data_IF_839917432142
#
_entry.id   IF_839917432142
#
_cell.length_a   1.000
_cell.length_b   1.000
_cell.length_c   1.000
_cell.angle_alpha   90.00
_cell.angle_beta   90.00
_cell.angle_gamma   90.00
#
_symmetry.space_group_name_H-M   'P 1'
#
loop_
_entity.id
_entity.type
_entity.pdbx_description
1 polymer ?
#
# COMPACT_ATOMS: atom_id res chain seq x y z
N UNK A 1 -12.70 10.21 23.69
CA UNK A 1 -11.10 10.99 23.87
C UNK A 1 -11.71 11.93 22.49
N UNK A 2 -11.21 13.04 22.98
CA UNK A 2 -11.59 14.36 21.65
C UNK A 2 -9.69 14.75 21.70
N UNK A 3 -9.78 14.19 20.36
CA UNK A 3 -8.53 14.64 19.58
C UNK A 3 -8.64 16.08 19.75
N UNK A 4 -7.28 16.29 19.89
CA UNK A 4 -7.31 18.15 19.09
C UNK A 4 -6.90 18.29 17.74
N UNK A 5 -7.20 19.54 17.51
CA UNK A 5 -7.21 19.76 15.41
C UNK A 5 -5.80 19.48 15.12
N UNK A 6 -4.79 19.68 16.26
CA UNK A 6 -3.38 19.36 15.44
C UNK A 6 -2.61 18.56 15.91
N UNK A 7 -3.25 17.33 16.72
CA UNK A 7 -2.50 16.00 17.15
C UNK A 7 -1.26 15.81 16.15
N UNK A 8 -0.47 15.14 16.31
CA UNK A 8 0.38 14.69 15.76
C UNK A 8 -0.02 13.05 15.56
N UNK A 9 1.27 12.61 14.34
CA UNK A 9 0.47 11.29 13.80
C UNK A 9 0.58 10.22 14.58
N UNK A 10 1.76 9.71 15.24
CA UNK A 10 1.40 8.79 16.21
C UNK A 10 0.56 8.67 17.62
N UNK A 11 -0.09 9.93 17.61
CA UNK A 11 -1.34 10.28 18.68
C UNK A 11 -2.57 9.71 17.98
N UNK A 12 -2.35 10.10 16.30
CA UNK A 12 -3.55 10.10 15.28
C UNK A 12 -3.51 8.50 15.21
N UNK A 13 -2.87 7.65 15.36
CA UNK A 13 -2.82 6.37 15.24
C UNK A 13 -3.20 5.50 15.93
N UNK A 14 -3.25 6.42 17.81
CA UNK A 14 -3.27 5.45 18.67
C UNK A 14 -5.16 5.81 18.58
N UNK A 15 -6.01 6.93 18.69
CA UNK A 15 -6.74 7.42 19.29
C UNK A 15 -8.09 7.76 18.29
N UNK A 16 -7.41 7.67 16.60
CA UNK A 16 -8.50 8.49 15.85
C UNK A 16 -9.10 7.59 15.91
N UNK A 17 -10.68 8.16 15.17
CA UNK A 17 -11.81 7.15 15.01
C UNK A 17 -12.46 6.02 16.25
N UNK A 18 -11.82 6.01 17.23
CA UNK A 18 -12.08 5.15 18.28
C UNK A 18 -12.62 6.02 19.84
N UNK A 19 -13.27 5.97 20.10
CA UNK A 19 -13.93 5.99 21.42
C UNK A 19 -14.23 5.26 22.55
N UNK A 20 -13.90 5.15 23.84
CA UNK A 20 -14.30 4.37 25.14
C UNK A 20 -16.01 3.46 24.68
N UNK A 21 -16.53 2.54 24.87
CA UNK A 21 -17.45 1.81 24.69
C UNK A 21 -18.19 2.57 25.69
N UNK A 22 -19.44 3.14 25.11
CA UNK A 22 -20.67 3.75 25.78
C UNK A 22 -21.23 2.81 27.31
N UNK A 23 -21.03 1.46 26.50
CA UNK A 23 -22.34 0.74 27.56
C UNK A 23 -21.26 -0.15 28.68
N UNK A 24 -19.79 -0.48 28.51
CA UNK A 24 -19.04 -0.53 29.50
C UNK A 24 -18.00 0.14 29.88
N UNK A 25 -17.31 1.28 28.81
CA UNK A 25 -16.32 1.91 29.25
C UNK A 25 -15.11 1.17 28.64
N UNK A 26 -15.23 0.05 28.21
CA UNK A 26 -14.24 -0.86 27.60
C UNK A 26 -12.86 0.47 26.21
N UNK A 27 -12.21 0.21 26.45
CA UNK A 27 -11.11 1.10 26.12
C UNK A 27 -10.47 0.82 24.53
N UNK A 28 -10.58 -0.31 24.47
CA UNK A 28 -10.49 -0.41 22.58
C UNK A 28 -12.17 -0.88 22.45
N UNK A 29 -11.73 -0.42 21.03
CA UNK A 29 -13.37 -1.08 20.47
C UNK A 29 -13.80 -2.18 20.22
N UNK A 30 -14.96 -2.61 20.41
CA UNK A 30 -15.37 -4.11 20.36
C UNK A 30 -15.43 -4.50 19.24
N UNK A 31 -15.42 -5.68 18.75
CA UNK A 31 -15.65 -6.58 17.70
C UNK A 31 -17.53 -6.60 18.15
N UNK A 32 -17.65 -6.40 16.78
CA UNK A 32 -19.41 -6.28 16.78
C UNK A 32 -19.51 -7.17 15.39
N UNK A 33 -19.26 -8.72 15.65
CA UNK A 33 -19.84 -9.86 14.86
C UNK A 33 -20.72 -10.18 14.86
N UNK A 34 -21.76 -9.29 13.94
CA UNK A 34 -23.08 -9.09 14.17
C UNK A 34 -23.53 -8.83 12.23
N UNK A 35 -24.51 -9.57 11.67
CA UNK A 35 -24.83 -9.11 10.21
C UNK A 35 -26.26 -8.20 10.39
N UNK A 36 -26.94 -8.06 11.15
CA UNK A 36 -28.24 -7.07 11.76
C UNK A 36 -28.21 -6.60 12.78
N UNK A 37 -29.15 -5.37 13.29
CA UNK A 37 -29.32 -4.60 14.20
C UNK A 37 -31.06 -4.25 14.29
N UNK A 38 -31.52 -4.36 15.72
CA UNK A 38 -32.89 -4.61 15.69
C UNK A 38 -32.96 -2.90 15.70
N UNK A 39 -34.16 -2.26 15.24
CA UNK A 39 -34.62 -1.32 15.02
C UNK A 39 -35.74 -0.96 16.56
N UNK A 40 -35.98 -0.13 16.88
CA UNK A 40 -36.78 0.52 18.32
C UNK A 40 -38.10 0.60 17.55
N UNK A 41 -37.83 1.44 16.40
CA UNK A 41 -39.30 1.01 15.56
C UNK A 41 -39.16 1.41 14.08
N UNK A 42 -40.02 1.37 13.07
CA UNK A 42 -39.90 1.41 12.17
C UNK A 42 -39.24 2.91 11.62
N UNK A 43 -38.06 2.68 11.05
CA UNK A 43 -36.84 3.40 10.45
C UNK A 43 -36.77 4.82 11.79
N UNK A 44 -36.64 3.82 13.13
CA UNK A 44 -35.59 4.17 14.17
C UNK A 44 -34.60 3.50 14.52
N UNK A 45 -33.68 3.82 14.27
CA UNK A 45 -32.41 2.69 14.35
C UNK A 45 -31.14 3.20 15.23
N UNK A 46 -30.44 2.77 15.72
CA UNK A 46 -29.42 3.55 16.80
C UNK A 46 -27.81 3.93 15.82
N UNK A 47 -28.02 4.64 14.26
CA UNK A 47 -27.25 4.35 13.65
C UNK A 47 -26.65 3.26 12.62
N UNK A 48 -27.19 2.10 12.98
CA UNK A 48 -26.51 0.86 12.33
C UNK A 48 -28.14 -0.43 11.85
N UNK A 49 -27.78 -0.49 11.05
CA UNK A 49 -29.54 -1.27 10.38
C UNK A 49 -28.63 -2.85 9.75
N UNK A 50 -27.46 -2.84 9.00
CA UNK A 50 -27.14 -4.24 8.42
C UNK A 50 -25.42 -4.02 8.35
N UNK A 51 -25.15 -4.88 8.53
CA UNK A 51 -23.13 -4.98 8.78
C UNK A 51 -22.46 -4.22 7.33
N UNK A 52 -23.14 -5.19 6.10
CA UNK A 52 -22.57 -4.97 4.76
C UNK A 52 -22.62 -3.39 4.82
N UNK A 53 -24.05 -2.89 5.05
CA UNK A 53 -24.01 -1.16 4.81
C UNK A 53 -22.96 -0.58 6.09
N UNK A 54 -23.14 -0.69 7.15
CA UNK A 54 -22.13 -0.41 9.03
C UNK A 54 -21.71 -1.00 9.40
N UNK A 55 -20.58 -1.16 10.12
CA UNK A 55 -20.40 -2.17 11.48
C UNK A 55 -19.52 -1.41 11.87
N UNK A 56 -19.60 -1.10 13.10
CA UNK A 56 -19.23 -0.26 14.57
C UNK A 56 -17.24 -0.48 14.52
N UNK A 57 -17.10 -1.61 14.28
CA UNK A 57 -15.88 -2.38 14.21
C UNK A 57 -14.74 -1.73 13.08
N UNK A 58 -16.14 -1.82 12.09
CA UNK A 58 -15.60 -1.52 10.20
C UNK A 58 -15.31 -0.16 10.44
N UNK A 59 -16.14 0.66 11.12
CA UNK A 59 -16.64 2.12 10.87
C UNK A 59 -15.04 2.39 11.75
N UNK A 60 -14.94 2.18 13.05
CA UNK A 60 -13.89 2.61 13.60
C UNK A 60 -12.39 2.65 13.00
N UNK A 61 -12.31 1.30 12.19
CA UNK A 61 -10.71 1.52 11.18
C UNK A 61 -11.35 2.43 10.22
N UNK A 62 -12.25 2.78 9.26
CA UNK A 62 -11.72 3.48 8.66
C UNK A 62 -12.12 4.92 8.49
N UNK A 63 -12.70 4.91 10.47
CA UNK A 63 -12.10 6.42 10.58
C UNK A 63 -10.45 6.58 10.67
N UNK A 64 -10.51 5.80 11.40
CA UNK A 64 -8.71 5.87 11.62
C UNK A 64 -7.71 6.00 10.53
N UNK A 65 -8.31 5.17 9.73
CA UNK A 65 -7.32 5.35 8.34
C UNK A 65 -7.65 6.39 7.32
N UNK A 66 -8.74 7.21 7.47
CA UNK A 66 -9.35 8.45 7.10
C UNK A 66 -7.89 9.72 7.80
N UNK A 67 -8.00 9.18 8.99
CA UNK A 67 -7.34 10.51 10.02
C UNK A 67 -5.60 10.36 9.27
N UNK A 68 -5.86 8.96 9.39
CA UNK A 68 -3.59 9.14 9.85
C UNK A 68 -3.26 8.96 7.93
N UNK A 69 -3.80 8.68 7.05
CA UNK A 69 -4.01 9.30 5.76
C UNK A 69 -4.11 10.92 5.07
N UNK A 70 -4.76 11.91 6.05
CA UNK A 70 -5.77 13.10 5.93
C UNK A 70 -6.77 12.95 4.87
N UNK A 71 -7.10 11.96 5.21
CA UNK A 71 -8.63 12.11 4.21
C UNK A 71 -10.37 12.72 4.68
N UNK A 72 -10.59 12.60 3.89
CA UNK A 72 -12.24 12.84 4.92
C UNK A 72 -12.73 11.96 5.00
N UNK A 73 -13.13 10.97 4.24
CA UNK A 73 -13.37 9.35 4.98
C UNK A 73 -12.34 8.79 4.20
N UNK A 74 -12.48 6.89 4.82
CA UNK A 74 -12.34 5.82 4.36
C UNK A 74 -13.47 4.43 4.22
N UNK A 75 -12.91 3.75 3.72
CA UNK A 75 -13.77 2.77 3.55
C UNK A 75 -12.83 1.62 3.31
N UNK A 76 -13.48 0.21 3.98
CA UNK A 76 -12.41 -1.02 4.31
C UNK A 76 -13.14 -1.96 3.58
N UNK A 77 -12.01 -2.63 2.63
CA UNK A 77 -13.05 -3.84 1.41
C UNK A 77 -12.27 -4.96 2.43
N UNK A 78 -12.70 -6.17 1.50
CA UNK A 78 -11.86 -7.81 1.94
C UNK A 78 -10.16 -7.99 1.16
N UNK A 79 -9.89 -6.81 0.61
CA UNK A 79 -8.82 -6.96 0.18
C UNK A 79 -8.38 -5.63 -0.68
N UNK A 80 -6.81 -5.64 -0.75
CA UNK A 80 -6.01 -4.83 -1.74
C UNK A 80 -7.00 -4.55 -2.91
N UNK A 81 -6.95 -5.68 -3.62
CA UNK A 81 -7.55 -5.75 -5.03
C UNK A 81 -9.06 -5.31 -4.60
N UNK A 82 -9.82 -5.33 -3.53
CA UNK A 82 -11.17 -5.23 -3.67
C UNK A 82 -11.53 -3.65 -3.50
N UNK A 83 -10.46 -3.01 -2.59
CA UNK A 83 -9.95 -1.51 -2.52
C UNK A 83 -10.24 -0.83 -3.91
N UNK A 84 -9.29 -1.61 -5.00
CA UNK A 84 -8.73 -1.11 -6.25
C UNK A 84 -10.16 -1.37 -7.37
N UNK A 85 -10.53 -2.25 -7.09
CA UNK A 85 -12.17 -2.81 -8.28
C UNK A 85 -12.67 -1.36 -7.28
N UNK A 86 -13.22 -1.23 -6.73
CA UNK A 86 -13.94 -0.28 -5.75
C UNK A 86 -13.82 1.03 -6.39
N UNK A 87 -12.42 1.53 -6.23
CA UNK A 87 -12.13 2.65 -7.17
C UNK A 87 -12.11 2.73 -8.59
N UNK A 88 -11.90 1.42 -9.69
CA UNK A 88 -12.34 1.60 -11.07
C UNK A 88 -13.64 1.85 -11.00
N UNK A 89 -14.64 1.43 -10.38
CA UNK A 89 -16.23 2.01 -10.42
C UNK A 89 -16.69 3.48 -10.53
N UNK A 90 -15.25 3.69 -10.52
CA UNK A 90 -15.51 5.54 -10.71
C UNK A 90 -15.59 6.14 -11.96
N UNK A 91 -15.44 4.75 -12.99
CA UNK A 91 -15.31 5.08 -13.98
C UNK A 91 -16.08 4.57 -15.20
N UNK A 92 -16.17 5.06 -16.27
CA UNK A 92 -17.84 4.16 -17.22
C UNK A 92 -16.39 3.48 -18.47
N UNK A 93 -17.33 2.51 -18.97
CA UNK A 93 -16.78 2.12 -20.70
C UNK A 93 -16.47 3.29 -21.28
N UNK A 94 -15.41 3.01 -21.73
CA UNK A 94 -14.71 3.89 -22.68
C UNK A 94 -13.49 4.94 -22.52
N UNK A 95 -13.58 4.88 -20.97
CA UNK A 95 -12.69 5.87 -20.26
C UNK A 95 -11.25 5.34 -20.24
N UNK A 96 -10.01 5.87 -20.05
CA UNK A 96 -8.76 5.86 -20.34
C UNK A 96 -8.64 5.83 -18.75
N UNK A 97 -7.17 5.41 -18.26
CA UNK A 97 -6.35 4.99 -17.27
C UNK A 97 -4.93 5.39 -17.91
N UNK A 98 -4.22 6.47 -17.35
CA UNK A 98 -2.71 6.06 -17.26
C UNK A 98 -2.23 5.25 -15.70
N UNK A 99 -1.30 4.26 -15.66
CA UNK A 99 -0.82 3.79 -14.90
C UNK A 99 0.39 3.04 -14.77
N UNK A 100 1.07 3.70 -13.31
CA UNK A 100 2.10 3.34 -13.54
C UNK A 100 3.13 2.22 -13.69
N UNK A 101 3.92 1.83 -14.85
CA UNK A 101 4.27 0.84 -15.71
C UNK A 101 4.92 -0.17 -15.03
N UNK A 102 5.36 -0.16 -13.24
CA UNK A 102 5.82 -1.11 -12.97
C UNK A 102 4.72 -1.49 -11.59
N UNK A 103 3.97 -1.00 -11.69
CA UNK A 103 2.97 -1.45 -10.59
C UNK A 103 2.05 -2.99 -10.39
N UNK A 104 2.12 -3.35 -9.23
CA UNK A 104 1.95 -4.50 -8.79
C UNK A 104 1.11 -5.66 -9.62
N UNK A 105 1.58 -6.95 -9.66
CA UNK A 105 1.40 -7.90 -10.37
C UNK A 105 -0.59 -7.73 -10.61
N UNK A 106 -0.98 -8.27 -9.23
CA UNK A 106 -2.15 -8.14 -9.23
C UNK A 106 -3.22 -6.94 -9.54
N UNK A 107 -2.46 -5.72 -9.91
CA UNK A 107 -3.09 -4.50 -10.45
C UNK A 107 -3.22 -4.73 -11.90
N UNK A 108 -2.03 -5.36 -12.77
CA UNK A 108 -1.86 -5.56 -13.53
C UNK A 108 -2.68 -6.54 -13.93
N UNK A 109 -3.32 -7.51 -13.24
CA UNK A 109 -4.06 -9.03 -13.79
C UNK A 109 -5.59 -8.24 -13.56
N UNK A 110 -5.66 -7.45 -12.76
CA UNK A 110 -7.12 -6.57 -12.45
C UNK A 110 -7.74 -6.21 -13.46
N UNK A 111 -6.50 -5.00 -14.65
CA UNK A 111 -6.86 -4.13 -15.37
C UNK A 111 -6.52 -5.22 -16.60
N UNK A 112 -5.72 -5.86 -16.72
CA UNK A 112 -5.35 -6.25 -18.29
C UNK A 112 -6.68 -6.70 -18.36
N UNK A 113 -6.86 -8.29 -17.59
CA UNK A 113 -7.76 -9.91 -17.46
C UNK A 113 -8.86 -9.47 -17.26
N UNK A 114 -9.32 -8.75 -16.28
CA UNK A 114 -10.95 -8.25 -16.31
C UNK A 114 -11.17 -6.83 -16.70
N UNK A 115 -10.73 -5.63 -16.21
CA UNK A 115 -11.65 -4.66 -16.36
C UNK A 115 -11.56 -4.00 -18.17
N UNK A 116 -10.67 -4.26 -18.71
CA UNK A 116 -10.56 -4.26 -20.10
C UNK A 116 -11.57 -5.00 -21.16
N UNK A 117 -12.32 -5.85 -20.14
CA UNK A 117 -13.49 -6.58 -21.09
C UNK A 117 -14.61 -5.97 -20.49
N UNK A 118 -14.48 -4.74 -19.71
CA UNK A 118 -15.88 -3.58 -19.50
C UNK A 118 -15.51 -2.43 -20.29
N UNK A 119 -14.43 -2.53 -21.33
CA UNK A 119 -14.63 -1.17 -22.14
C UNK A 119 -13.36 -0.37 -21.27
N UNK A 120 -12.94 -0.20 -20.25
CA UNK A 120 -11.78 0.31 -19.74
C UNK A 120 -10.52 -0.24 -20.52
N UNK A 121 -9.72 1.18 -20.96
CA UNK A 121 -8.60 1.31 -21.36
C UNK A 121 -7.44 1.82 -20.52
N UNK A 122 -6.37 1.23 -20.83
CA UNK A 122 -5.09 1.43 -20.16
C UNK A 122 -3.81 1.69 -20.84
N UNK A 123 -2.85 2.58 -20.38
CA UNK A 123 -1.33 3.11 -21.13
C UNK A 123 -0.92 3.05 -19.67
N UNK A 124 0.21 2.22 -19.68
CA UNK A 124 1.37 1.89 -18.47
C UNK A 124 2.40 3.06 -18.93
N UNK A 125 2.66 3.90 -17.96
CA UNK A 125 4.11 5.05 -18.44
C UNK A 125 4.79 4.53 -17.07
N UNK A 126 6.31 4.96 -17.58
CA UNK A 126 7.18 4.83 -16.61
C UNK A 126 6.94 6.81 -15.68
N UNK A 127 6.36 6.62 -14.71
CA UNK A 127 5.35 7.59 -14.17
C UNK A 127 6.80 8.27 -13.00
N UNK A 128 8.31 7.51 -13.20
CA UNK A 128 8.85 8.63 -12.33
C UNK A 128 9.59 9.83 -13.28
N UNK A 129 8.54 9.67 -14.73
CA UNK A 129 9.17 10.92 -15.10
C UNK A 129 8.02 11.60 -15.99
N UNK A 130 8.06 13.08 -15.53
CA UNK A 130 6.62 13.43 -15.68
C UNK A 130 5.86 13.77 -17.36
N UNK A 131 7.06 13.85 -17.79
CA UNK A 131 6.84 14.05 -19.88
C UNK A 131 6.03 12.79 -20.08
N UNK A 132 6.45 11.50 -19.59
CA UNK A 132 5.77 10.39 -19.83
C UNK A 132 4.68 10.07 -19.47
N UNK A 133 4.21 11.15 -18.12
CA UNK A 133 2.48 10.78 -17.79
C UNK A 133 2.17 12.05 -18.70
N UNK A 134 2.41 13.05 -18.53
CA UNK A 134 1.86 14.40 -19.63
C UNK A 134 1.50 13.26 -21.18
N UNK A 135 2.23 13.01 -21.79
CA UNK A 135 2.52 11.99 -23.13
C UNK A 135 1.17 11.09 -23.07
N UNK A 136 1.19 10.58 -21.68
CA UNK A 136 0.29 9.64 -21.81
C UNK A 136 -1.16 9.97 -21.57
N UNK A 137 -1.41 11.19 -21.49
CA UNK A 137 -2.65 11.91 -21.44
C UNK A 137 -3.89 12.05 -22.72
N UNK A 138 -4.85 11.46 -22.48
CA UNK A 138 -5.37 11.39 -23.97
C UNK A 138 -7.17 12.14 -23.41
N UNK A 139 -7.91 12.71 -24.26
CA UNK A 139 -8.92 13.25 -24.58
C UNK A 139 -10.29 12.53 -22.89
N UNK A 140 -9.93 11.29 -23.43
CA UNK A 140 -10.78 10.37 -22.62
C UNK A 140 -10.30 9.93 -20.88
N UNK A 141 -8.73 10.51 -21.33
CA UNK A 141 -8.31 9.97 -19.54
C UNK A 141 -9.09 10.53 -18.59
N UNK A 142 -9.33 10.01 -17.39
CA UNK A 142 -10.17 9.96 -16.60
C UNK A 142 -9.11 10.00 -14.74
N UNK A 143 -8.45 8.75 -15.36
CA UNK A 143 -7.62 8.68 -14.15
C UNK A 143 -6.04 8.41 -14.09
N UNK A 144 -5.25 8.99 -13.31
CA UNK A 144 -4.23 8.34 -13.01
C UNK A 144 -3.82 7.82 -12.01
N UNK A 145 -2.97 6.03 -11.72
CA UNK A 145 -3.45 5.33 -11.12
C UNK A 145 -1.65 5.12 -10.56
N UNK A 146 -1.08 5.46 -9.72
CA UNK A 146 0.14 6.04 -9.24
C UNK A 146 0.57 4.73 -8.70
N UNK A 147 1.50 4.06 -8.48
CA UNK A 147 2.19 3.24 -7.16
C UNK A 147 3.51 4.00 -6.82
N UNK A 148 4.13 3.78 -5.60
CA UNK A 148 5.19 4.93 -5.62
C UNK A 148 5.46 5.07 -3.98
N UNK A 149 6.45 4.32 -3.77
CA UNK A 149 7.62 3.41 -4.75
C UNK A 149 6.54 2.36 -5.05
N UNK A 150 7.28 2.50 -6.22
CA UNK A 150 7.20 1.05 -7.51
C UNK A 150 7.80 -0.56 -6.70
N UNK A 151 6.51 -1.65 -6.69
CA UNK A 151 7.31 -3.37 -6.07
C UNK A 151 7.57 -3.66 -7.46
N UNK A 152 8.63 -4.41 -7.79
CA UNK A 152 9.46 -4.35 -6.87
C UNK A 152 10.86 -3.37 -7.02
N UNK A 153 11.16 -2.22 -7.96
CA UNK A 153 12.31 -1.89 -7.91
C UNK A 153 12.38 -0.42 -7.28
N UNK A 154 11.55 0.09 -6.78
CA UNK A 154 11.66 1.14 -5.90
C UNK A 154 11.47 2.43 -6.97
N UNK A 155 11.35 2.46 -8.11
CA UNK A 155 10.83 3.47 -8.47
C UNK A 155 10.23 4.61 -7.56
N UNK A 156 9.95 5.95 -7.70
CA UNK A 156 9.51 6.92 -7.00
C UNK A 156 8.81 7.91 -8.72
N UNK A 157 7.75 8.24 -7.93
CA UNK A 157 6.80 9.37 -8.69
C UNK A 157 6.97 10.83 -7.98
N UNK A 158 7.28 11.53 -8.52
CA UNK A 158 7.03 13.21 -7.87
C UNK A 158 5.26 13.48 -7.78
N UNK A 159 5.11 13.42 -6.98
CA UNK A 159 3.58 13.18 -6.33
C UNK A 159 3.10 14.40 -6.53
N UNK A 160 3.60 15.84 -6.73
CA UNK A 160 3.07 17.37 -6.69
C UNK A 160 3.16 16.96 -8.18
N UNK A 161 4.34 17.01 -8.66
CA UNK A 161 4.15 17.17 -10.30
C UNK A 161 2.93 16.38 -11.15
N UNK A 162 2.66 15.39 -10.86
CA UNK A 162 2.25 14.23 -10.97
C UNK A 162 0.63 14.86 -10.95
N UNK A 163 0.55 15.07 -10.11
CA UNK A 163 -1.07 15.95 -9.24
C UNK A 163 -1.19 16.79 -10.71
N UNK A 164 -0.08 17.81 -9.92
CA UNK A 164 -0.17 18.97 -11.16
C UNK A 164 -0.55 19.00 -12.59
N UNK A 165 -0.09 17.95 -13.17
CA UNK A 165 -0.23 17.60 -14.66
C UNK A 165 -1.54 16.97 -14.90
N UNK A 166 -2.00 15.89 -13.84
CA UNK A 166 -3.40 15.06 -14.01
C UNK A 166 -4.64 16.05 -13.70
N UNK A 167 -4.44 17.31 -12.82
CA UNK A 167 -5.49 18.21 -12.95
C UNK A 167 -5.82 19.16 -13.74
N UNK A 168 -4.52 19.19 -14.78
CA UNK A 168 -4.90 20.43 -15.59
C UNK A 168 -5.56 19.86 -16.53
N UNK A 169 -5.80 18.50 -16.48
CA UNK A 169 -6.58 17.71 -17.48
C UNK A 169 -7.36 17.42 -17.16
N UNK A 170 -8.36 17.63 -16.27
CA UNK A 170 -9.07 17.39 -15.26
C UNK A 170 -9.49 15.74 -15.15
N UNK A 171 -8.21 15.37 -14.75
CA UNK A 171 -7.88 13.57 -14.39
C UNK A 171 -7.37 13.55 -12.99
N UNK A 172 -8.60 12.64 -12.31
CA UNK A 172 -8.37 12.81 -10.94
C UNK A 172 -7.01 11.58 -10.55
N UNK A 173 -6.17 11.40 -9.72
CA UNK A 173 -5.26 11.11 -9.18
C UNK A 173 -5.56 10.07 -7.74
N UNK A 174 -4.85 9.00 -8.25
CA UNK A 174 -5.16 7.45 -7.16
C UNK A 174 -3.79 7.30 -7.11
N UNK A 175 -3.53 6.90 -5.91
CA UNK A 175 -2.14 6.66 -5.34
C UNK A 175 -2.33 5.37 -4.85
N UNK A 176 -1.88 3.97 -4.92
CA UNK A 176 -1.16 3.34 -4.23
C UNK A 176 -0.36 3.54 -3.37
N UNK A 177 -0.35 3.77 -1.79
CA UNK A 177 0.85 4.03 -1.07
C UNK A 177 1.03 2.45 0.04
N UNK A 178 0.69 1.53 -0.53
CA UNK A 178 0.87 0.25 0.43
C UNK A 178 2.59 0.15 0.60
N UNK A 179 3.43 0.54 0.03
CA UNK A 179 4.62 0.75 0.30
C UNK A 179 5.36 1.62 1.05
N UNK A 180 4.68 2.35 1.21
CA UNK A 180 5.62 3.56 1.98
C UNK A 180 4.42 3.56 3.37
N UNK A 181 3.39 3.52 3.85
CA UNK A 181 2.46 3.71 4.58
C UNK A 181 1.97 5.39 4.85
N UNK A 182 1.19 5.28 6.00
CA UNK A 182 0.99 7.02 5.61
C UNK A 182 1.99 7.44 6.99
N UNK A 183 2.51 6.24 7.83
CA UNK A 183 3.84 7.35 7.91
C UNK A 183 5.43 7.82 7.39
N UNK A 184 5.48 7.15 6.18
CA UNK A 184 6.74 7.32 5.49
C UNK A 184 5.99 8.74 4.16
N UNK A 185 4.89 8.12 3.75
CA UNK A 185 4.42 9.37 2.61
C UNK A 185 2.89 9.74 3.28
N UNK A 186 2.83 10.67 2.50
CA UNK A 186 0.70 10.72 2.88
C UNK A 186 0.66 11.61 1.20
N UNK A 187 -0.23 10.79 0.00
CA UNK A 187 -0.50 11.35 -1.37
C UNK A 187 -0.96 12.71 -0.90
N UNK A 188 -1.89 12.75 -0.38
CA UNK A 188 -3.10 13.87 -0.36
C UNK A 188 -2.52 14.82 -0.04
N UNK A 189 -1.30 14.92 0.75
CA UNK A 189 -0.93 16.27 1.37
C UNK A 189 0.11 16.79 -0.24
N UNK A 190 0.48 16.17 -0.90
CA UNK A 190 0.81 16.49 -2.50
C UNK A 190 -0.48 16.55 -3.83
N UNK A 191 -1.59 16.28 -3.16
CA UNK A 191 -2.44 16.87 -3.93
C UNK A 191 -3.46 15.58 -4.47
N UNK A 192 -3.21 14.12 -4.02
CA UNK A 192 -4.01 12.74 -5.11
C UNK A 192 -5.19 12.96 -4.35
N UNK A 193 -6.40 12.67 -5.34
CA UNK A 193 -7.39 12.82 -4.63
C UNK A 193 -8.38 11.42 -4.17
N UNK A 194 -7.64 10.37 -4.26
CA UNK A 194 -7.53 8.92 -3.25
C UNK A 194 -6.16 8.15 -3.09
N UNK A 195 -6.47 7.58 -1.97
CA UNK A 195 -5.16 6.80 -1.48
C UNK A 195 -5.68 5.44 -1.76
N UNK A 196 -4.97 4.71 -2.01
CA UNK A 196 -5.24 2.99 -1.83
C UNK A 196 -4.26 2.29 -0.74
N UNK A 197 -4.67 1.58 0.14
CA UNK A 197 -3.83 0.61 1.09
C UNK A 197 -4.30 -0.88 0.43
N UNK A 198 -3.39 -1.92 0.67
CA UNK A 198 -3.72 -3.12 1.31
C UNK A 198 -2.86 -3.12 2.88
N UNK A 199 -4.50 -3.03 3.42
CA UNK A 199 -3.97 -3.45 4.92
C UNK A 199 -3.38 -4.33 5.40
N UNK A 200 -3.16 -5.39 4.49
CA UNK A 200 -2.78 -6.71 4.81
C UNK A 200 -0.89 -6.73 4.97
N UNK A 201 -0.40 -5.25 4.84
CA UNK A 201 0.79 -4.81 4.68
C UNK A 201 1.05 -4.10 6.32
N UNK A 202 1.97 -3.46 5.89
CA UNK A 202 2.06 -2.47 6.94
C UNK A 202 1.04 -2.06 8.06
N UNK A 203 0.59 -1.52 7.38
CA UNK A 203 -0.75 -1.18 8.19
C UNK A 203 -1.27 -2.37 9.22
N UNK A 204 -1.39 -3.46 9.22
CA UNK A 204 -1.94 -4.59 9.98
C UNK A 204 -0.28 -5.02 10.47
N UNK A 205 0.50 -5.21 9.78
CA UNK A 205 2.03 -5.39 10.10
C UNK A 205 1.93 -6.64 10.84
N UNK A 206 1.40 -7.68 10.90
CA UNK A 206 1.12 -9.06 11.85
C UNK A 206 0.92 -10.12 11.06
N UNK A 207 0.89 -10.27 9.64
CA UNK A 207 0.98 -11.62 8.60
C UNK A 207 -0.32 -12.20 9.27
N UNK A 208 -1.45 -11.32 9.61
CA UNK A 208 -2.54 -12.42 10.71
C UNK A 208 -3.88 -11.56 9.78
N UNK A 209 -4.20 -10.73 8.84
CA UNK A 209 -4.95 -10.06 8.26
C UNK A 209 -4.90 -10.05 6.51
N UNK A 210 -6.13 -10.17 6.15
CA UNK A 210 -5.96 -9.68 4.55
C UNK A 210 -7.01 -8.48 4.36
N UNK A 211 -6.68 -7.19 4.16
CA UNK A 211 -7.87 -5.97 4.11
C UNK A 211 -7.15 -5.06 2.83
N UNK A 212 -7.98 -4.49 2.93
CA UNK A 212 -8.00 -3.30 1.66
C UNK A 212 -8.58 -2.04 2.01
N UNK A 213 -8.33 -0.62 1.92
CA UNK A 213 -8.82 0.58 2.27
C UNK A 213 -8.60 1.46 1.35
N UNK A 214 -9.49 2.26 0.79
CA UNK A 214 -9.60 3.58 0.31
C UNK A 214 -10.10 4.94 1.15
N UNK A 215 -9.16 5.91 0.86
CA UNK A 215 -9.51 6.95 1.48
C UNK A 215 -9.34 7.98 0.54
N UNK A 216 -10.30 8.93 0.44
CA UNK A 216 -10.76 10.34 -0.34
C UNK A 216 -11.16 11.32 0.30
N UNK A 217 -11.07 12.10 -0.38
CA UNK A 217 -11.17 13.56 0.00
C UNK A 217 -12.12 14.16 -0.52
N UNK A 218 -12.26 14.08 -1.63
CA UNK A 218 -13.75 14.53 -2.57
C UNK A 218 -15.03 14.12 -2.03
N UNK A 219 -16.24 15.21 -2.14
CA UNK A 219 -17.54 14.32 -1.81
C UNK A 219 -18.04 13.28 -2.47
N UNK A 220 -18.21 13.90 -4.20
CA UNK A 220 -18.66 13.23 -4.87
C UNK A 220 -17.99 11.46 -5.24
N UNK A 221 -16.79 11.78 -4.35
CA UNK A 221 -15.67 10.07 -4.38
C UNK A 221 -16.60 9.38 -3.13
N UNK A 222 -16.71 10.13 -2.01
CA UNK A 222 -17.12 9.49 -0.84
C UNK A 222 -18.63 9.18 -1.25
N UNK A 223 -19.16 9.92 -1.80
CA UNK A 223 -20.68 9.35 -2.16
C UNK A 223 -20.69 8.22 -3.09
N UNK A 224 -20.29 8.00 -3.71
CA UNK A 224 -20.02 7.04 -4.76
C UNK A 224 -19.68 5.74 -4.39
N UNK A 225 -18.41 5.75 -3.29
CA UNK A 225 -17.55 4.76 -2.55
C UNK A 225 -18.38 4.07 -1.69
N UNK A 226 -19.13 4.82 -0.68
CA UNK A 226 -20.32 4.67 -0.01
C UNK A 226 -21.46 3.37 -0.60
N UNK A 227 -21.83 4.25 -1.69
CA UNK A 227 -22.85 3.46 -2.48
C UNK A 227 -22.09 2.10 -2.94
N UNK A 228 -20.97 2.02 -3.48
CA UNK A 228 -20.59 1.13 -4.22
C UNK A 228 -19.78 -0.23 -3.00
N UNK A 229 -19.50 0.24 -1.97
CA UNK A 229 -19.22 -0.96 -0.70
C UNK A 229 -20.26 -1.81 -0.23
N UNK A 230 -21.61 -1.21 -0.56
CA UNK A 230 -22.62 -1.67 0.40
C UNK A 230 -23.19 -2.28 -1.11
N UNK A 231 -23.39 -1.86 -2.25
CA UNK A 231 -23.59 -2.41 -3.99
C UNK A 231 -22.80 -4.01 -3.90
N UNK A 232 -21.55 -3.71 -4.09
CA UNK A 232 -20.80 -5.16 -4.40
C UNK A 232 -20.67 -6.09 -3.49
N UNK A 233 -20.83 -5.39 -2.10
CA UNK A 233 -20.62 -5.85 -0.86
C UNK A 233 -19.17 -6.68 -0.29
N UNK A 234 -18.06 -6.20 -0.82
CA UNK A 234 -16.77 -6.75 -0.88
C UNK A 234 -15.97 -6.25 0.79
N UNK A 235 -17.05 -5.94 1.59
CA UNK A 235 -16.23 -5.14 2.62
C UNK A 235 -15.34 -5.79 3.51
N UNK A 236 -14.81 -5.48 4.53
CA UNK A 236 -13.62 -6.22 5.48
C UNK A 236 -14.67 -6.56 6.68
N UNK A 237 -14.23 -7.66 7.01
CA UNK A 237 -15.12 -8.68 8.10
C UNK A 237 -14.67 -8.06 9.44
N UNK A 238 -15.50 -8.19 10.52
CA UNK A 238 -15.22 -7.67 11.46
C UNK A 238 -13.57 -8.24 12.54
N UNK A 239 -13.42 -8.47 12.29
CA UNK A 239 -12.72 -9.65 13.09
C UNK A 239 -11.36 -8.68 12.36
N UNK A 240 -10.89 -9.31 11.28
CA UNK A 240 -10.01 -8.80 10.14
C UNK A 240 -9.70 -6.88 10.31
N UNK A 241 -11.25 -6.15 10.64
CA UNK A 241 -10.54 -4.55 10.62
C UNK A 241 -10.58 -4.40 12.35
N UNK A 242 -10.78 -5.19 12.89
CA UNK A 242 -10.14 -5.01 14.37
C UNK A 242 -8.40 -5.48 14.56
N UNK A 243 -8.37 -6.39 13.96
CA UNK A 243 -6.90 -6.42 13.79
C UNK A 243 -5.62 -6.07 13.29
N UNK A 244 -6.67 -4.91 12.19
CA UNK A 244 -5.96 -3.90 11.55
C UNK A 244 -5.86 -2.71 11.81
N UNK A 245 -7.09 -2.15 13.02
CA UNK A 245 -7.14 -1.05 13.42
C UNK A 245 -6.43 -1.15 14.93
N UNK A 246 -5.80 -2.84 15.70
CA UNK A 246 -5.04 -3.04 16.44
C UNK A 246 -3.33 -2.80 15.89
N UNK A 247 -3.13 -2.92 14.87
CA UNK A 247 -2.36 -3.09 14.17
C UNK A 247 -1.63 -1.54 13.80
N UNK A 248 -2.40 -0.48 13.44
CA UNK A 248 -2.26 0.76 13.17
C UNK A 248 -2.13 1.34 14.51
N UNK A 249 -2.49 1.17 15.50
CA UNK A 249 -1.39 2.06 16.80
C UNK A 249 0.28 1.91 17.10
N UNK A 250 1.13 0.51 16.46
CA UNK A 250 1.82 0.87 16.80
C UNK A 250 2.69 0.84 15.71
N UNK A 251 2.02 1.18 14.25
CA UNK A 251 2.37 1.64 13.01
C UNK A 251 3.48 2.66 13.56
N UNK A 252 3.76 3.51 14.03
CA UNK A 252 4.84 4.43 13.89
C UNK A 252 6.14 4.03 14.62
N UNK A 253 6.63 3.33 15.10
CA UNK A 253 7.79 2.52 16.23
C UNK A 253 8.13 1.24 15.45
N UNK A 254 6.72 0.75 14.66
CA UNK A 254 6.82 -0.81 13.56
C UNK A 254 8.00 0.11 12.87
N UNK A 255 7.45 1.10 12.18
CA UNK A 255 7.79 1.96 10.78
C UNK A 255 9.47 2.31 10.71
N UNK A 256 9.18 3.50 12.01
CA UNK A 256 11.00 3.72 12.63
C UNK A 256 11.54 2.18 12.48
N UNK A 257 11.61 1.11 12.90
CA UNK A 257 12.37 0.07 13.43
C UNK A 257 12.44 -0.25 11.69
N UNK A 258 11.55 -0.19 10.80
CA UNK A 258 11.62 -0.83 9.68
C UNK A 258 12.44 -0.26 8.95
N UNK A 259 12.81 1.45 8.82
CA UNK A 259 13.43 2.06 8.08
C UNK A 259 14.50 1.88 8.59
N UNK A 260 14.83 2.14 10.03
CA UNK A 260 16.79 1.66 10.19
C UNK A 260 16.71 0.68 10.16
N UNK A 261 16.48 -0.59 10.24
CA UNK A 261 17.36 -1.65 9.82
C UNK A 261 16.84 -2.27 7.99
N UNK A 262 15.98 -1.61 7.41
CA UNK A 262 16.21 -1.29 6.28
C UNK A 262 17.67 -0.53 5.12
N UNK A 263 17.65 0.53 6.22
CA UNK A 263 19.13 1.51 5.61
C UNK A 263 20.68 0.77 6.16
N UNK A 264 20.50 -0.10 7.10
CA UNK A 264 21.55 -0.75 7.77
C UNK A 264 21.65 -2.15 7.18
N UNK A 265 20.91 -2.15 6.59
CA UNK A 265 20.88 -3.66 5.81
C UNK A 265 20.87 -3.49 3.91
N UNK A 266 20.97 -2.34 3.53
CA UNK A 266 20.81 -1.64 2.65
C UNK A 266 22.30 -1.21 2.36
N UNK A 267 23.40 -0.18 3.25
CA UNK A 267 23.85 -0.40 3.54
C UNK A 267 24.90 -1.47 3.29
N UNK A 268 24.94 -2.65 4.30
CA UNK A 268 25.51 -3.58 4.07
C UNK A 268 25.54 -4.50 2.94
N UNK A 269 24.54 -4.35 2.27
CA UNK A 269 24.54 -4.74 0.90
C UNK A 269 25.40 -4.31 -0.14
N UNK A 270 24.95 -2.99 -0.38
CA UNK A 270 25.78 -2.10 -1.26
C UNK A 270 27.22 -2.14 -1.17
N UNK A 271 27.57 -2.66 -0.04
CA UNK A 271 29.05 -2.66 0.56
C UNK A 271 30.00 -3.88 -0.01
N UNK A 272 29.12 -5.16 -0.19
CA UNK A 272 28.98 -6.44 -0.25
C UNK A 272 29.92 -6.96 -1.42
N UNK A 273 30.61 -7.62 -1.53
CA UNK A 273 31.57 -7.80 -3.22
C UNK A 273 30.70 -8.49 -3.93
N UNK A 274 29.79 -9.61 -3.58
CA UNK A 274 29.40 -9.94 -4.31
C UNK A 274 27.73 -9.82 -4.64
N UNK A 275 27.47 -8.41 -4.57
CA UNK A 275 25.94 -7.67 -4.34
C UNK A 275 26.39 -6.38 -5.82
N UNK A 276 26.28 -6.58 -7.19
CA UNK A 276 26.47 -6.00 -7.90
C UNK A 276 25.55 -4.30 -7.56
N UNK A 277 24.48 -4.51 -7.52
CA UNK A 277 23.53 -3.22 -7.17
C UNK A 277 22.23 -3.72 -6.06
N UNK A 278 22.36 -2.57 -5.41
CA UNK A 278 21.36 -2.34 -4.47
C UNK A 278 20.13 -1.10 -4.74
N UNK A 279 18.51 -1.47 -5.20
CA UNK A 279 17.94 -0.53 -4.88
C UNK A 279 17.00 -0.24 -3.75
N UNK A 280 17.25 0.90 -3.09
CA UNK A 280 16.84 1.67 -1.87
C UNK A 280 16.82 2.88 -2.37
N UNK A 281 15.86 3.42 -1.87
CA UNK A 281 15.53 5.00 -1.58
C UNK A 281 16.57 6.23 -1.02
N UNK A 282 16.61 5.64 0.10
CA UNK A 282 18.31 5.64 1.46
C UNK A 282 19.56 5.42 0.67
N UNK A 283 19.38 5.22 0.35
CA UNK A 283 21.12 5.23 -0.25
C UNK A 283 21.09 6.42 -1.67
N UNK A 284 22.63 6.92 -1.51
CA UNK A 284 22.86 8.25 -2.28
C UNK A 284 23.06 7.72 -3.50
N UNK A 285 23.51 6.13 -4.10
CA UNK A 285 22.92 5.83 -5.26
C UNK A 285 22.14 5.55 -6.21
N UNK A 286 20.75 5.27 -5.49
CA UNK A 286 19.45 5.79 -5.72
C UNK A 286 19.06 6.86 -6.55
N UNK A 287 18.71 6.49 -7.82
CA UNK A 287 18.89 7.81 -8.88
C UNK A 287 17.75 9.40 -8.33
N UNK A 288 16.88 8.50 -7.30
CA UNK A 288 15.64 9.48 -6.82
C UNK A 288 15.93 9.54 -5.44
N UNK A 289 17.57 9.52 -4.80
CA UNK A 289 17.17 10.11 -3.78
C UNK A 289 17.00 11.36 -3.39
N UNK A 290 17.30 12.47 -3.58
CA UNK A 290 16.86 14.00 -3.46
C UNK A 290 15.05 13.64 -3.39
N UNK A 291 14.73 13.35 -4.41
CA UNK A 291 13.05 12.97 -4.65
C UNK A 291 12.44 12.55 -3.02
N UNK A 292 12.92 11.02 -2.66
CA UNK A 292 12.60 10.20 -1.52
C UNK A 292 13.08 11.76 0.12
N UNK A 293 14.14 11.94 -0.47
CA UNK A 293 14.50 12.86 0.64
C UNK A 293 13.60 13.96 1.07
N UNK A 294 12.68 14.67 -0.07
CA UNK A 294 11.56 15.85 -0.37
C UNK A 294 10.66 15.33 0.23
N UNK A 295 10.18 14.29 -0.54
CA UNK A 295 8.71 13.93 -0.03
C UNK A 295 8.26 12.30 0.52
N UNK A 296 9.33 12.16 1.63
CA UNK A 296 8.64 10.98 1.83
C UNK A 296 10.03 11.02 3.52
N UNK A 297 8.92 10.97 4.70
CA UNK A 297 9.63 11.06 5.94
C UNK A 297 10.21 9.88 6.12
N UNK A 298 11.71 9.37 5.75
CA UNK A 298 12.22 8.09 5.50
C UNK A 298 11.85 7.08 4.37
N UNK A 299 12.52 6.34 4.33
CA UNK A 299 12.47 5.27 3.15
C UNK A 299 11.80 4.17 2.90
N UNK A 300 11.40 3.89 3.92
CA UNK A 300 10.45 2.39 3.73
C UNK A 300 11.06 1.04 4.03
N UNK A 301 10.59 0.04 4.46
CA UNK A 301 11.32 -0.99 4.94
C UNK A 301 11.09 -2.10 3.72
N UNK A 302 11.50 -1.65 2.50
CA UNK A 302 11.20 -2.78 1.39
C UNK A 302 12.87 -2.69 0.62
N UNK A 303 14.11 -3.07 0.25
CA UNK A 303 14.87 -3.47 -0.27
C UNK A 303 15.17 -4.58 -1.32
N UNK A 304 15.49 -3.95 -2.63
CA UNK A 304 15.75 -5.44 -3.65
C UNK A 304 17.13 -4.76 -4.10
N UNK A 305 17.44 -6.16 -4.65
CA UNK A 305 19.15 -6.21 -4.82
C UNK A 305 19.12 -7.28 -5.87
N UNK A 306 20.09 -6.77 -6.83
CA UNK A 306 20.86 -8.02 -7.91
C UNK A 306 21.49 -9.05 -7.34
N UNK A 307 21.68 -9.95 -7.70
CA UNK A 307 22.44 -11.15 -7.31
C UNK A 307 23.74 -11.19 -8.02
N UNK A 308 23.23 -11.02 -9.41
CA UNK A 308 24.45 -11.00 -10.41
C UNK A 308 24.08 -11.88 -11.36
N UNK A 309 23.04 -12.72 -10.98
CA UNK A 309 22.54 -14.47 -11.62
C UNK A 309 21.40 -15.15 -11.22
N UNK A 310 20.74 -15.75 -11.61
CA UNK A 310 19.61 -16.15 -11.19
C UNK A 310 20.10 -17.49 -9.99
N UNK A 311 21.24 -18.24 -10.33
CA UNK A 311 21.31 -19.11 -9.63
C UNK A 311 21.89 -18.79 -8.47
N UNK A 312 22.88 -17.40 -8.66
CA UNK A 312 22.73 -16.86 -7.47
C UNK A 312 22.13 -16.51 -6.45
N UNK A 313 20.94 -15.93 -7.46
CA UNK A 313 19.43 -15.60 -6.35
C UNK A 313 19.13 -16.93 -6.00
N UNK A 314 19.03 -17.96 -6.49
CA UNK A 314 18.42 -19.20 -6.08
C UNK A 314 19.77 -19.55 -4.66
N UNK A 315 20.65 -19.58 -4.87
CA UNK A 315 21.44 -19.89 -3.40
C UNK A 315 21.43 -18.92 -2.66
N UNK A 316 21.56 -17.69 -2.50
CA UNK A 316 20.84 -16.80 -1.59
C UNK A 316 19.81 -16.85 -0.78
N UNK A 317 18.74 -17.10 -1.71
CA UNK A 317 17.22 -17.35 -1.19
C UNK A 317 16.72 -19.03 -0.30
N UNK A 318 17.58 -19.82 -1.47
CA UNK A 318 17.30 -21.24 -0.41
C UNK A 318 18.37 -21.35 0.67
N UNK A 319 19.27 -20.33 0.93
CA UNK A 319 20.68 -20.10 1.80
C UNK A 319 20.04 -19.10 3.34
N UNK A 320 19.08 -18.60 3.24
CA UNK A 320 18.95 -17.47 4.10
C UNK A 320 18.22 -18.86 5.17
N UNK A 321 17.79 -18.89 6.13
CA UNK A 321 17.30 -19.53 7.62
C UNK A 321 17.03 -18.96 8.77
N UNK A 322 16.58 -17.27 8.98
CA UNK A 322 15.95 -16.90 10.24
C UNK A 322 15.40 -15.57 8.86
N UNK A 323 15.31 -15.08 7.71
CA UNK A 323 14.34 -14.38 6.87
C UNK A 323 13.62 -15.30 6.11
N UNK A 324 12.27 -15.38 6.04
CA UNK A 324 11.51 -16.66 5.15
C UNK A 324 11.15 -16.15 4.10
N UNK A 325 11.73 -17.38 2.99
CA UNK A 325 11.06 -17.21 1.84
C UNK A 325 9.50 -17.43 1.44
N UNK A 326 8.97 -15.99 1.38
CA UNK A 326 7.48 -16.07 1.29
C UNK A 326 6.60 -14.85 0.21
N UNK A 327 5.54 -14.99 -0.19
CA UNK A 327 5.16 -14.05 -0.71
C UNK A 327 4.73 -13.40 0.49
N UNK A 328 3.95 -11.69 0.14
CA UNK A 328 4.00 -10.58 1.24
C UNK A 328 4.77 -9.81 1.09
N UNK A 329 4.94 -8.50 2.39
CA UNK A 329 5.72 -7.97 2.84
C UNK A 329 5.02 -7.08 4.20
N UNK A 330 5.65 -6.68 4.89
CA UNK A 330 5.37 -5.26 5.83
C UNK A 330 5.19 -6.02 7.55
N UNK A 331 5.06 -7.08 7.32
CA UNK A 331 5.20 -8.06 8.49
C UNK A 331 6.33 -7.38 9.52
N UNK A 332 6.49 -7.93 10.68
CA UNK A 332 7.22 -7.48 11.93
C UNK A 332 8.56 -8.36 11.29
N UNK A 333 8.17 -9.63 11.09
CA UNK A 333 9.23 -10.69 10.40
C UNK A 333 9.85 -10.33 8.68
N UNK A 334 10.84 -10.47 8.64
CA UNK A 334 11.53 -10.40 7.58
C UNK A 334 11.16 -11.73 6.54
N UNK A 335 10.74 -10.95 5.40
CA UNK A 335 10.83 -11.70 3.89
C UNK A 335 11.16 -11.64 2.99
N UNK A 336 11.77 -12.66 2.60
CA UNK A 336 12.82 -12.39 1.45
C UNK A 336 11.71 -12.94 0.23
N UNK A 337 11.92 -12.69 -1.16
CA UNK A 337 11.23 -13.40 -2.64
C UNK A 337 12.05 -12.59 -3.32
N UNK A 338 11.25 -13.85 -4.80
CA UNK A 338 11.87 -13.73 -5.99
C UNK A 338 10.94 -12.94 -6.83
N UNK A 339 11.11 -11.59 -7.25
CA UNK A 339 10.09 -11.08 -7.93
C UNK A 339 9.61 -11.88 -9.05
N UNK A 340 10.71 -12.47 -9.95
CA UNK A 340 10.21 -12.84 -11.34
C UNK A 340 9.55 -14.03 -11.16
N UNK A 341 9.82 -14.61 -10.82
CA UNK A 341 8.92 -16.33 -10.24
C UNK A 341 8.03 -16.16 -9.28
N UNK A 342 7.60 -15.19 -8.48
CA UNK A 342 6.68 -15.05 -7.30
C UNK A 342 5.51 -14.14 -7.68
N UNK A 343 5.49 -12.25 -7.00
CA UNK A 343 5.10 -11.60 -7.30
C UNK A 343 4.60 -11.21 -8.79
N UNK A 344 5.73 -11.71 -9.64
CA UNK A 344 5.47 -10.97 -10.99
C UNK A 344 5.22 -11.90 -11.95
N UNK A 345 5.15 -13.08 -11.68
CA UNK A 345 5.38 -14.56 -12.59
C UNK A 345 4.16 -14.06 -13.97
N UNK A 346 3.01 -13.97 -13.40
CA UNK A 346 1.99 -13.64 -14.75
C UNK A 346 2.04 -12.37 -15.11
N UNK A 347 3.17 -11.22 -15.27
CA UNK A 347 3.51 -10.40 -16.40
C UNK A 347 4.52 -10.74 -16.91
N UNK A 348 4.99 -10.85 -18.78
CA UNK A 348 5.43 -11.22 -19.47
C UNK A 348 6.96 -11.14 -19.59
N UNK A 349 8.03 -12.05 -19.65
CA UNK A 349 9.36 -11.78 -19.37
C UNK A 349 9.72 -10.60 -20.13
N UNK A 350 9.37 -10.01 -21.45
CA UNK A 350 9.85 -8.86 -22.50
C UNK A 350 9.03 -7.79 -21.83
N UNK A 351 8.45 -7.68 -21.04
CA UNK A 351 7.71 -6.72 -19.83
C UNK A 351 7.93 -6.57 -18.52
N UNK A 352 8.38 -7.38 -17.95
CA UNK A 352 9.67 -7.93 -16.71
C UNK A 352 10.88 -7.10 -16.78
N UNK A 353 11.62 -7.46 -18.27
CA UNK A 353 12.82 -7.11 -18.30
C UNK A 353 12.99 -5.42 -18.55
N UNK A 354 11.79 -4.81 -19.26
CA UNK A 354 12.11 -3.64 -19.77
C UNK A 354 11.52 -2.75 -18.70
N UNK A 355 10.82 -3.48 -17.14
CA UNK A 355 10.68 -2.53 -16.42
C UNK A 355 11.92 -3.08 -15.16
N UNK A 356 12.55 -3.34 -15.23
CA UNK A 356 14.18 -4.13 -14.60
C UNK A 356 13.84 -5.18 -13.52
N UNK A 357 12.80 -5.91 -14.07
CA UNK A 357 12.54 -7.14 -13.18
C UNK A 357 13.06 -8.24 -13.53
N UNK A 358 14.60 -8.19 -13.56
CA UNK A 358 15.83 -9.36 -14.04
C UNK A 358 15.27 -10.49 -13.11
N UNK A 359 16.20 -11.54 -13.78
CA UNK A 359 15.82 -13.13 -13.11
C UNK A 359 16.97 -13.68 -11.91
N UNK A 360 17.76 -12.39 -11.64
CA UNK A 360 18.64 -11.66 -10.64
C UNK A 360 18.25 -10.89 -9.58
N UNK A 361 16.75 -10.47 -9.90
CA UNK A 361 16.74 -9.45 -8.67
C UNK A 361 15.68 -10.12 -7.41
N UNK A 362 16.07 -10.07 -6.49
CA UNK A 362 15.71 -9.95 -5.01
C UNK A 362 14.89 -8.95 -4.46
N UNK A 363 14.11 -9.15 -3.38
CA UNK A 363 13.30 -8.48 -3.04
C UNK A 363 13.53 -8.66 -1.20
N UNK A 364 13.41 -8.17 -0.52
CA UNK A 364 13.66 -7.97 1.05
C UNK A 364 12.73 -7.10 1.52
N UNK A 365 11.18 -7.41 2.16
CA UNK A 365 10.38 -7.05 2.96
C UNK A 365 11.24 -7.30 4.52
N UNK A 366 11.99 -6.01 5.19
CA UNK A 366 12.73 -5.98 6.07
C UNK A 366 11.66 -5.85 7.29
N UNK A 367 11.99 -6.59 8.45
CA UNK A 367 11.30 -6.76 9.48
C UNK A 367 11.97 -5.59 10.56
N UNK A 368 11.44 -6.15 11.81
CA UNK A 368 11.95 -5.28 13.12
C UNK A 368 12.81 -6.20 14.09
N UNK A 369 13.26 -7.39 13.54
CA UNK A 369 14.45 -8.36 14.19
C UNK A 369 15.67 -7.32 14.62
N UNK A 370 16.20 -8.03 14.88
CA UNK A 370 17.77 -7.84 15.86
C UNK A 370 18.29 -7.49 14.39
N UNK A 371 19.13 -6.10 13.95
CA UNK A 371 20.01 -6.23 12.59
C UNK A 371 20.69 -7.14 12.24
N UNK A 372 22.04 -7.37 13.79
CA UNK A 372 22.67 -7.95 13.66
C UNK A 372 22.13 -9.69 13.37
N UNK A 373 21.41 -10.20 13.66
CA UNK A 373 20.76 -11.69 12.86
C UNK A 373 20.61 -11.17 11.64
N UNK A 374 20.08 -10.31 11.38
CA UNK A 374 19.59 -10.01 9.95
C UNK A 374 20.69 -10.12 9.01
N UNK A 375 21.97 -9.37 9.77
CA UNK A 375 22.65 -9.21 8.50
C UNK A 375 24.15 -10.71 8.91
N UNK A 376 24.08 -11.35 10.16
CA UNK A 376 24.24 -12.41 9.97
C UNK A 376 23.55 -13.94 9.04
N UNK A 377 22.60 -13.99 8.85
CA UNK A 377 21.56 -14.43 7.98
C UNK A 377 21.90 -14.41 6.33
N UNK A 378 21.79 -13.29 6.28
CA UNK A 378 22.23 -12.68 4.75
C UNK A 378 23.90 -13.14 4.50
N UNK A 379 24.78 -12.98 5.47
CA UNK A 379 26.46 -12.94 5.23
C UNK A 379 26.06 -14.24 4.48
N UNK A 380 26.38 -15.26 5.51
CA UNK A 380 26.01 -17.09 5.76
C UNK A 380 25.27 -17.22 3.74
N UNK A 381 24.10 -16.54 3.56
CA UNK A 381 23.74 -17.00 2.42
C UNK A 381 24.46 -16.33 0.96
N UNK A 382 24.83 -15.46 1.20
CA UNK A 382 25.80 -14.68 -0.06
C UNK A 382 27.06 -15.45 -0.23
N UNK A 383 27.93 -15.74 0.73
CA UNK A 383 28.85 -16.14 0.62
C UNK A 383 28.84 -17.39 0.96
N UNK A 384 28.34 -18.48 0.39
CA UNK A 384 28.22 -19.30 -0.29
C UNK A 384 28.26 -19.81 -1.69
#
# INVERSE_FOLDING_TARGET
>A
MKLRENARFSTICIHAGQVPDPSTGAIITPIYQTSTYVQDALGVHKGYEYARTQNPTRSALEANIAAIERGKAGFAFASGMAAEGAVMTLLKSGDHVVVTDNTYGGTYRLFEHVLRKYGLDFTYADTSRLDEIERAIRPNTKMLFLETPTNPVLRLTDLTGACEIAHRHDVYVVVDNTFASPFVQRPIDFGADLVVHSTTKFLNGHSDSVGGVVVAVRDDHIEWLRFVQNAEGAILGPMDAWLVLRGTKTLPIRMERHNANAMALAEYLASHPRVPRVLYPGLTSHPQHELARRQMCGFGGLISFHAGSLERARTVLNGVRLMALAESLGGVETLISHPATMTHASVPIERREQIGITDDLVRISVGIEDIDDLKDDLSQALDR
#
